data_IF_567887010909
#
_entry.id   IF_567887010909
#
_cell.length_a   1.000
_cell.length_b   1.000
_cell.length_c   1.000
_cell.angle_alpha   90.00
_cell.angle_beta   90.00
_cell.angle_gamma   90.00
#
_symmetry.space_group_name_H-M   'P 1'
#
loop_
_entity.id
_entity.type
_entity.pdbx_description
1 polymer ?
#
# COMPACT_ATOMS: atom_id res chain seq x y z
N UNK A 1 -10.62 -15.68 -22.53
CA UNK A 1 -10.50 -14.98 -21.97
C UNK A 1 -11.27 -15.12 -20.40
N UNK A 2 -11.00 -16.10 -19.43
CA UNK A 2 -12.35 -16.50 -18.57
C UNK A 2 -12.89 -15.14 -18.18
N UNK A 3 -13.94 -15.40 -17.59
CA UNK A 3 -14.73 -14.32 -16.56
C UNK A 3 -14.28 -14.33 -15.14
N UNK A 4 -13.96 -13.19 -15.29
CA UNK A 4 -13.35 -13.18 -13.65
C UNK A 4 -14.63 -13.14 -12.57
N UNK A 5 -15.27 -13.62 -11.96
CA UNK A 5 -16.36 -13.22 -10.77
C UNK A 5 -15.66 -13.31 -9.58
N UNK A 6 -15.97 -12.22 -8.97
CA UNK A 6 -15.21 -12.09 -7.58
C UNK A 6 -15.50 -12.50 -6.59
N UNK A 7 -16.86 -13.54 -6.51
CA UNK A 7 -17.62 -14.44 -5.84
C UNK A 7 -16.75 -16.09 -5.49
N UNK A 8 -16.04 -15.67 -6.62
CA UNK A 8 -14.89 -17.25 -6.92
C UNK A 8 -13.52 -17.01 -6.76
N UNK A 9 -13.20 -15.49 -5.87
CA UNK A 9 -11.67 -15.73 -5.71
C UNK A 9 -11.56 -15.89 -4.56
N UNK A 10 -10.39 -16.74 -4.21
CA UNK A 10 -10.14 -17.11 -2.83
C UNK A 10 -10.12 -16.07 -1.71
N UNK A 11 -10.22 -15.79 -0.33
CA UNK A 11 -9.92 -14.76 0.43
C UNK A 11 -9.49 -15.13 0.83
N UNK A 12 -7.89 -14.23 1.30
CA UNK A 12 -6.82 -14.80 2.19
C UNK A 12 -6.89 -13.67 3.24
N UNK A 13 -6.42 -13.88 4.37
CA UNK A 13 -6.42 -12.54 5.63
C UNK A 13 -5.06 -12.06 4.93
N UNK A 14 -5.58 -10.39 4.42
CA UNK A 14 -4.41 -9.84 4.50
C UNK A 14 -3.28 -9.54 5.65
N UNK A 15 -2.01 -10.03 5.35
CA UNK A 15 -0.60 -10.14 5.94
C UNK A 15 -0.17 -8.78 6.18
N UNK A 16 -0.45 -8.39 7.48
CA UNK A 16 -0.49 -6.85 7.97
C UNK A 16 1.36 -6.72 8.40
N UNK A 17 2.02 -8.31 9.04
CA UNK A 17 3.29 -8.21 9.33
C UNK A 17 4.22 -8.17 7.89
N UNK A 18 3.66 -8.94 7.41
CA UNK A 18 4.52 -8.66 6.00
C UNK A 18 4.14 -7.47 5.63
N UNK A 19 3.02 -6.87 5.37
CA UNK A 19 3.29 -5.17 4.83
C UNK A 19 4.00 -4.89 5.00
N UNK A 20 4.41 -4.28 6.66
CA UNK A 20 4.42 -3.42 7.26
C UNK A 20 6.43 -3.68 7.37
N UNK A 21 6.56 -5.22 7.10
CA UNK A 21 8.18 -5.22 6.61
C UNK A 21 8.59 -5.21 5.61
N UNK A 22 7.46 -5.56 4.26
CA UNK A 22 7.95 -5.21 3.01
C UNK A 22 8.11 -3.62 2.86
N UNK A 23 7.21 -3.04 3.48
CA UNK A 23 7.41 -1.72 3.29
C UNK A 23 8.78 -0.59 4.26
N UNK A 24 9.33 -1.32 5.31
CA UNK A 24 10.49 -0.77 5.95
C UNK A 24 11.56 -1.42 5.00
N UNK A 25 11.36 -2.65 4.08
CA UNK A 25 12.62 -2.94 3.31
C UNK A 25 12.21 -2.42 2.18
N UNK A 26 11.73 -1.52 1.61
CA UNK A 26 11.66 -0.97 0.28
C UNK A 26 12.40 0.74 0.83
N UNK A 27 11.48 0.89 2.23
CA UNK A 27 12.08 2.37 2.82
C UNK A 27 13.71 2.43 2.79
N UNK A 28 14.53 1.21 2.82
CA UNK A 28 15.59 0.92 3.57
C UNK A 28 16.17 1.19 1.63
N UNK A 29 15.20 0.41 1.21
CA UNK A 29 16.07 0.66 -0.21
C UNK A 29 16.28 1.57 -1.24
N UNK A 30 14.92 2.86 -0.59
CA UNK A 30 14.88 4.40 -1.04
C UNK A 30 15.92 4.95 -0.17
N UNK A 31 16.24 4.98 0.53
CA UNK A 31 17.30 5.34 1.59
C UNK A 31 18.60 4.98 1.14
N UNK A 32 18.83 3.75 0.56
CA UNK A 32 20.29 3.83 0.23
C UNK A 32 20.63 3.61 -1.08
N UNK A 33 19.48 3.96 -2.34
CA UNK A 33 19.33 4.07 -3.12
C UNK A 33 20.65 4.99 -4.10
N UNK A 34 21.35 4.64 -4.87
CA UNK A 34 22.48 5.01 -5.70
C UNK A 34 21.81 6.06 -6.58
N UNK A 35 21.00 5.38 -7.38
CA UNK A 35 20.06 5.88 -8.93
C UNK A 35 18.88 6.09 -8.43
N UNK A 36 17.86 6.93 -9.26
CA UNK A 36 16.75 6.71 -9.86
C UNK A 36 16.31 5.74 -10.32
N UNK A 37 16.77 4.70 -10.78
CA UNK A 37 16.29 3.62 -11.22
C UNK A 37 15.47 2.88 -9.87
N UNK A 38 16.90 2.23 -8.91
CA UNK A 38 16.79 2.13 -7.44
C UNK A 38 14.94 2.55 -6.82
N UNK A 39 15.51 3.84 -6.64
CA UNK A 39 13.88 4.46 -6.04
C UNK A 39 12.64 4.22 -6.90
N UNK A 40 12.65 3.94 -8.46
CA UNK A 40 11.73 3.23 -9.28
C UNK A 40 11.27 1.87 -9.33
N UNK A 41 12.26 1.08 -8.76
CA UNK A 41 11.90 -0.36 -8.79
C UNK A 41 11.68 -0.50 -7.19
N UNK A 42 11.58 0.37 -6.05
CA UNK A 42 11.09 0.38 -4.63
C UNK A 42 9.84 1.04 -5.02
N UNK A 43 9.86 1.75 -5.70
CA UNK A 43 7.72 2.18 -6.02
C UNK A 43 7.32 1.04 -6.36
N UNK A 44 7.68 0.64 -7.09
CA UNK A 44 6.46 -0.59 -8.47
C UNK A 44 6.86 -1.21 -7.60
N UNK A 45 7.98 -2.23 -7.07
CA UNK A 45 7.27 -3.19 -5.75
C UNK A 45 6.59 -3.34 -4.88
N UNK A 46 6.67 -1.78 -3.87
CA UNK A 46 5.66 -1.62 -3.17
C UNK A 46 4.12 -1.62 -4.06
N UNK A 47 4.18 -0.59 -5.31
CA UNK A 47 2.70 -1.20 -5.86
C UNK A 47 2.17 -2.52 -6.07
N UNK A 48 3.65 -2.93 -6.55
CA UNK A 48 2.70 -4.78 -6.82
C UNK A 48 2.01 -5.49 -5.58
N UNK A 49 2.65 -5.28 -4.54
CA UNK A 49 2.34 -5.77 -3.24
C UNK A 49 1.40 -4.82 -2.88
N UNK A 50 1.07 -3.99 -3.04
CA UNK A 50 -0.45 -3.52 -1.90
C UNK A 50 -1.73 -3.42 -3.17
N UNK A 51 -1.42 -3.84 -4.77
CA UNK A 51 -2.26 -4.24 -5.36
C UNK A 51 -3.01 -5.44 -4.97
N UNK A 52 -2.16 -6.28 -4.67
CA UNK A 52 -2.67 -7.86 -4.03
C UNK A 52 -3.48 -7.79 -2.82
N UNK A 53 -2.50 -6.98 -1.60
CA UNK A 53 -2.85 -6.44 -0.31
C UNK A 53 -4.21 -5.85 -0.34
N UNK A 54 -4.47 -4.83 -0.93
CA UNK A 54 -5.88 -4.15 -0.52
C UNK A 54 -6.96 -4.93 -1.60
N UNK A 55 -6.66 -6.09 -2.60
CA UNK A 55 -7.65 -6.60 -2.96
C UNK A 55 -8.28 -7.48 -2.27
N UNK A 56 -7.38 -8.22 -1.16
CA UNK A 56 -8.02 -8.55 -0.20
C UNK A 56 -8.49 -8.05 0.87
N UNK A 57 -8.58 -6.95 1.22
CA UNK A 57 -9.05 -5.95 1.86
C UNK A 57 -10.84 -5.43 1.51
N UNK A 58 -10.21 -4.99 0.26
CA UNK A 58 -11.64 -5.24 -0.34
C UNK A 58 -12.51 -6.34 -0.53
N UNK A 59 -12.28 -7.47 -0.95
CA UNK A 59 -13.00 -8.46 -0.82
C UNK A 59 -13.82 -9.06 0.43
N UNK A 60 -12.70 -8.64 1.34
CA UNK A 60 -13.41 -8.70 2.70
C UNK A 60 -14.99 -7.51 3.08
N UNK A 61 -14.51 -6.67 2.62
CA UNK A 61 -15.37 -5.33 2.90
C UNK A 61 -16.94 -5.60 1.78
N UNK A 62 -16.37 -6.28 0.54
CA UNK A 62 -17.66 -6.33 0.03
C UNK A 62 -18.32 -7.41 -0.01
N UNK A 63 -18.23 -8.76 0.72
CA UNK A 63 -18.61 -9.90 1.26
C UNK A 63 -19.03 -9.83 2.75
N UNK A 64 -18.73 -8.65 3.46
CA UNK A 64 -19.28 -8.46 4.67
C UNK A 64 -20.87 -7.52 4.55
N UNK A 65 -19.85 -6.36 3.16
CA UNK A 65 -21.77 -5.83 2.75
C UNK A 65 -22.99 -6.53 2.38
N UNK A 66 -22.37 -7.71 1.72
CA UNK A 66 -23.21 -8.42 0.99
C UNK A 66 -23.91 -9.53 1.58
N UNK A 67 -23.47 -9.90 3.11
CA UNK A 67 -23.88 -10.61 4.04
C UNK A 67 -23.54 -10.03 5.39
N UNK A 68 -24.28 -9.10 6.12
CA UNK A 68 -24.06 -8.87 7.28
C UNK A 68 -24.02 -9.63 8.40
N UNK A 69 -24.95 -10.38 8.10
CA UNK A 69 -25.31 -11.65 9.35
C UNK A 69 -23.77 -13.17 9.28
N UNK A 70 -22.72 -13.01 8.48
CA UNK A 70 -21.61 -13.66 8.30
C UNK A 70 -20.83 -13.01 9.37
N UNK A 71 -20.97 -13.54 10.53
CA UNK A 71 -19.81 -13.16 11.62
C UNK A 71 -18.17 -13.46 10.84
N UNK A 72 -17.89 -14.44 10.10
CA UNK A 72 -16.45 -14.17 9.78
C UNK A 72 -15.92 -13.21 9.29
N UNK A 73 -16.44 -12.86 7.95
CA UNK A 73 -16.11 -11.67 7.38
C UNK A 73 -16.35 -10.03 8.53
N UNK A 74 -17.46 -10.39 8.94
CA UNK A 74 -17.43 -8.92 10.38
C UNK A 74 -16.38 -8.96 11.40
N UNK A 75 -15.55 -10.03 11.70
CA UNK A 75 -14.72 -10.26 12.85
C UNK A 75 -13.27 -9.76 11.64
N UNK A 76 -13.12 -10.59 10.26
CA UNK A 76 -11.96 -10.21 9.38
C UNK A 76 -12.08 -8.64 8.85
N UNK A 77 -13.15 -7.43 9.15
CA UNK A 77 -13.44 -6.36 8.86
C UNK A 77 -12.95 -5.51 10.15
N UNK A 78 -13.03 -6.20 11.24
CA UNK A 78 -13.19 -5.47 12.54
C UNK A 78 -11.05 -5.87 13.06
N UNK A 79 -10.60 -7.14 12.61
CA UNK A 79 -8.75 -7.47 12.39
C UNK A 79 -8.40 -6.25 12.00
N UNK A 80 -9.00 -6.29 10.63
CA UNK A 80 -8.22 -5.17 9.30
C UNK A 80 -8.47 -3.46 10.18
N UNK A 81 -9.09 -3.25 10.79
CA UNK A 81 -9.43 -1.83 11.39
C UNK A 81 -8.77 -1.93 12.22
N UNK A 82 -8.12 -2.81 12.99
CA UNK A 82 -7.47 -2.60 14.25
C UNK A 82 -5.86 -2.80 13.94
N UNK A 83 -5.70 -3.34 12.62
CA UNK A 83 -4.19 -3.13 12.67
C UNK A 83 -3.84 -2.29 11.61
N UNK A 84 -4.52 -1.68 10.40
CA UNK A 84 -4.51 -0.75 9.30
C UNK A 84 -3.77 0.50 9.79
N UNK A 85 -3.90 1.37 11.26
CA UNK A 85 -3.17 2.50 11.50
C UNK A 85 -1.60 2.29 11.63
N UNK A 86 -1.50 0.91 11.96
CA UNK A 86 0.07 0.45 12.10
C UNK A 86 1.06 0.51 10.54
N UNK A 87 0.40 -0.21 9.62
CA UNK A 87 0.81 -0.24 8.23
C UNK A 87 0.42 0.95 7.81
N UNK A 88 -0.26 1.78 7.89
CA UNK A 88 -0.42 3.21 6.90
C UNK A 88 1.04 3.48 7.41
N UNK A 89 1.02 3.80 9.24
CA UNK A 89 2.59 4.32 9.34
C UNK A 89 3.74 4.02 8.51
N UNK A 90 3.76 2.64 8.52
CA UNK A 90 4.84 1.86 7.81
C UNK A 90 4.83 2.38 6.11
N UNK A 91 3.92 3.01 5.60
CA UNK A 91 3.42 3.12 4.03
C UNK A 91 4.04 4.94 4.41
N UNK A 92 3.89 5.42 5.41
CA UNK A 92 4.11 7.13 5.26
C UNK A 92 5.47 7.11 5.34
N UNK A 93 6.27 6.35 6.23
CA UNK A 93 7.77 6.80 6.36
C UNK A 93 7.88 5.98 4.61
N UNK A 94 7.69 4.82 4.15
CA UNK A 94 8.12 4.82 2.24
C UNK A 94 7.78 6.24 1.79
N UNK A 95 6.57 6.84 1.87
CA UNK A 95 6.29 8.27 0.83
C UNK A 95 7.42 9.19 1.26
N UNK A 96 7.84 9.22 2.60
CA UNK A 96 8.70 10.16 3.41
C UNK A 96 10.10 10.12 2.42
N UNK A 97 10.61 8.93 2.55
CA UNK A 97 11.97 8.43 1.96
C UNK A 97 12.28 8.90 0.70
N UNK A 98 10.54 8.63 0.21
CA UNK A 98 10.66 9.01 -1.68
C UNK A 98 10.56 10.78 -1.62
N UNK A 99 9.61 11.08 -1.03
CA UNK A 99 10.21 12.75 -0.95
C UNK A 99 11.46 13.50 -0.71
N UNK A 100 12.16 12.84 -0.08
CA UNK A 100 13.47 13.39 0.72
C UNK A 100 14.00 12.55 -0.13
N UNK A 101 14.51 11.94 -1.26
CA UNK A 101 15.44 11.29 -1.54
C UNK A 101 15.94 12.51 -2.58
N UNK A 102 17.31 12.19 -2.58
CA UNK A 102 18.06 12.92 -4.09
C UNK A 102 17.78 12.94 -5.65
N UNK A 103 16.55 12.34 -5.46
CA UNK A 103 16.21 11.81 -7.30
C UNK A 103 14.92 12.25 -7.69
N UNK A 104 14.20 13.72 -6.99
CA UNK A 104 13.36 13.88 -7.71
C UNK A 104 13.08 14.90 -8.46
N UNK A 105 13.96 15.40 -9.45
CA UNK A 105 13.98 15.54 -10.13
C UNK A 105 13.29 14.38 -11.38
N UNK A 106 14.30 13.70 -11.56
CA UNK A 106 13.86 12.57 -12.61
C UNK A 106 12.91 11.85 -12.37
N UNK A 107 12.45 11.81 -10.94
CA UNK A 107 11.00 11.16 -10.66
C UNK A 107 9.86 12.05 -11.27
N UNK A 108 9.90 13.67 -11.21
CA UNK A 108 9.03 14.11 -11.81
C UNK A 108 9.00 13.82 -12.80
N UNK A 109 10.00 14.15 -13.96
CA UNK A 109 10.61 13.96 -15.19
C UNK A 109 10.16 12.30 -15.49
N UNK A 110 9.70 11.53 -15.15
CA UNK A 110 9.38 10.06 -15.36
C UNK A 110 7.83 10.02 -15.13
N UNK A 111 7.57 10.37 -13.68
CA UNK A 111 6.18 10.44 -13.54
C UNK A 111 5.21 10.67 -13.48
N UNK A 112 5.73 12.38 -13.53
CA UNK A 112 4.89 13.49 -13.74
C UNK A 112 4.73 14.46 -12.13
N UNK A 113 4.58 15.67 -12.36
CA UNK A 113 4.66 16.54 -10.95
C UNK A 113 3.69 16.02 -9.85
N UNK A 114 2.42 15.70 -10.10
CA UNK A 114 1.85 15.42 -9.45
C UNK A 114 1.63 13.99 -8.42
N UNK A 115 2.70 13.23 -8.64
CA UNK A 115 3.13 12.14 -7.71
C UNK A 115 3.72 12.86 -6.50
N UNK A 116 5.04 13.44 -6.71
CA UNK A 116 5.37 14.45 -5.87
C UNK A 116 4.46 15.40 -4.94
N UNK A 117 3.56 16.10 -6.15
CA UNK A 117 2.51 16.92 -4.92
C UNK A 117 1.62 15.85 -3.77
N UNK A 118 0.74 15.19 -4.67
CA UNK A 118 0.11 14.07 -3.69
C UNK A 118 0.92 13.40 -2.51
N UNK A 119 2.12 12.85 -2.78
CA UNK A 119 3.03 12.48 -1.73
C UNK A 119 3.01 13.48 -0.68
N UNK A 120 3.40 14.43 -0.92
CA UNK A 120 3.50 15.49 0.18
C UNK A 120 2.20 15.82 1.28
N UNK A 121 1.01 16.09 0.15
CA UNK A 121 -0.44 16.10 0.78
C UNK A 121 -0.63 15.37 1.36
N UNK A 122 -0.18 13.69 1.33
CA UNK A 122 -0.26 12.67 2.38
C UNK A 122 0.46 12.63 3.36
N UNK A 123 1.87 13.08 3.28
CA UNK A 123 2.73 13.79 4.38
C UNK A 123 1.96 14.59 5.53
N UNK A 124 1.62 16.10 5.16
CA UNK A 124 0.77 16.55 5.63
C UNK A 124 -0.64 15.92 6.34
N UNK A 125 -1.35 15.64 6.19
CA UNK A 125 -2.49 14.89 6.20
C UNK A 125 -2.28 13.91 7.45
N UNK A 126 -1.17 13.26 7.47
CA UNK A 126 -0.74 12.65 8.04
C UNK A 126 -0.09 13.04 9.71
N UNK A 127 0.66 14.04 9.40
CA UNK A 127 1.24 14.62 10.26
C UNK A 127 0.21 15.57 11.54
N UNK A 128 -1.15 16.14 10.71
CA UNK A 128 -2.24 16.53 11.41
C UNK A 128 -2.80 15.61 12.76
#
# INVERSE_FOLDING_TARGET
>A
MENFTFSKLEYVRPDFDAAEAKAKELTERVRNAKSYADVKAAILDLDKFMCDFYTMVTIANIRNTLDTTNEFYENEIAFINQRAPEAEGSFVGFTKAVVECPFTAELDADLGKEYLVAAKRELDQYDD
#
